data_IF_187006859613
#
_entry.id   IF_187006859613
#
_cell.length_a   1.000
_cell.length_b   1.000
_cell.length_c   1.000
_cell.angle_alpha   90.00
_cell.angle_beta   90.00
_cell.angle_gamma   90.00
#
_symmetry.space_group_name_H-M   'P 1'
#
loop_
_entity.id
_entity.type
_entity.pdbx_description
1 polymer ?
#
# COMPACT_ATOMS: atom_id res chain seq x y z
N UNK A 1 35.24 -32.48 -58.81
CA UNK A 1 34.42 -32.37 -57.71
C UNK A 1 34.51 -30.78 -57.34
N UNK A 2 33.47 -30.13 -57.02
CA UNK A 2 32.27 -30.44 -57.07
C UNK A 2 31.74 -28.53 -57.04
N UNK A 3 30.71 -28.29 -58.05
CA UNK A 3 30.21 -26.46 -58.23
C UNK A 3 28.76 -26.69 -57.69
N UNK A 4 28.96 -26.37 -55.85
CA UNK A 4 27.58 -26.00 -55.52
C UNK A 4 27.05 -24.91 -55.95
N UNK A 5 25.66 -24.73 -56.62
CA UNK A 5 24.68 -23.67 -56.90
C UNK A 5 24.38 -23.03 -56.36
N UNK A 6 24.27 -21.87 -55.33
CA UNK A 6 23.74 -21.00 -54.39
C UNK A 6 21.95 -21.06 -55.24
N UNK A 7 21.01 -21.34 -54.23
CA UNK A 7 19.53 -20.40 -54.84
C UNK A 7 19.63 -19.11 -54.55
N UNK A 8 19.23 -18.63 -55.27
CA UNK A 8 18.76 -17.07 -55.25
C UNK A 8 17.10 -16.90 -54.50
N UNK A 9 17.16 -16.16 -53.25
CA UNK A 9 15.85 -16.26 -52.81
C UNK A 9 15.46 -15.11 -53.42
N UNK A 10 14.15 -15.21 -54.30
CA UNK A 10 13.29 -14.41 -55.02
C UNK A 10 12.41 -13.90 -53.47
N UNK A 11 12.59 -12.49 -53.44
CA UNK A 11 12.37 -11.40 -52.59
C UNK A 11 10.71 -11.70 -53.12
N UNK A 12 9.88 -11.85 -52.38
CA UNK A 12 8.15 -11.71 -52.45
C UNK A 12 7.96 -10.52 -51.78
N UNK A 13 7.54 -9.59 -52.40
CA UNK A 13 7.53 -7.76 -51.69
C UNK A 13 6.16 -8.11 -51.26
N UNK A 14 5.73 -7.91 -49.89
CA UNK A 14 4.18 -8.05 -49.30
C UNK A 14 3.14 -6.99 -50.10
N UNK A 15 1.98 -7.36 -50.59
CA UNK A 15 0.88 -6.35 -50.90
C UNK A 15 0.87 -5.44 -50.13
N UNK A 16 0.65 -4.10 -50.15
CA UNK A 16 -0.05 -3.41 -49.07
C UNK A 16 -1.66 -3.49 -49.28
N UNK A 17 -2.13 -4.27 -48.82
CA UNK A 17 -3.31 -4.28 -47.99
C UNK A 17 -3.93 -2.90 -47.84
N UNK A 18 -4.81 -2.14 -48.26
CA UNK A 18 -5.16 -0.81 -47.73
C UNK A 18 -6.22 -0.37 -46.26
N UNK A 19 -5.61 -0.31 -45.35
CA UNK A 19 -6.01 -0.27 -44.14
C UNK A 19 -7.37 0.42 -44.00
N UNK A 20 -7.70 -0.36 -43.69
CA UNK A 20 -9.81 0.22 -43.43
C UNK A 20 -9.67 1.52 -41.97
N UNK A 21 -10.30 1.93 -42.43
CA UNK A 21 -10.75 3.42 -41.87
C UNK A 21 -11.04 3.01 -39.92
N UNK A 22 -10.30 2.78 -39.40
CA UNK A 22 -10.74 2.95 -37.72
C UNK A 22 -11.55 4.01 -37.68
N UNK A 23 -12.98 3.62 -37.07
CA UNK A 23 -13.40 4.34 -36.24
C UNK A 23 -13.13 5.04 -34.96
N UNK A 24 -12.87 6.70 -35.57
CA UNK A 24 -12.51 7.26 -34.17
C UNK A 24 -13.80 7.52 -33.01
N UNK A 25 -13.63 6.39 -32.17
CA UNK A 25 -14.65 6.77 -30.81
C UNK A 25 -13.99 7.79 -30.24
N UNK A 26 -14.66 9.16 -30.64
CA UNK A 26 -14.65 10.49 -29.69
C UNK A 26 -14.24 10.34 -28.68
N UNK A 27 -12.77 10.35 -28.27
CA UNK A 27 -12.44 9.88 -26.26
C UNK A 27 -13.35 11.46 -25.62
N UNK A 28 -14.49 10.99 -25.35
CA UNK A 28 -15.00 12.38 -24.52
C UNK A 28 -14.05 12.63 -23.59
N UNK A 29 -13.20 13.80 -23.47
CA UNK A 29 -12.20 14.44 -22.29
C UNK A 29 -13.43 15.32 -21.89
N UNK A 30 -14.25 14.62 -20.96
CA UNK A 30 -14.56 15.17 -20.00
C UNK A 30 -13.51 15.46 -18.70
N UNK A 31 -13.01 16.97 -18.69
CA UNK A 31 -12.28 17.76 -17.79
C UNK A 31 -13.24 17.88 -16.89
N UNK A 32 -13.03 17.18 -15.88
CA UNK A 32 -13.29 16.92 -14.09
C UNK A 32 -12.64 18.70 -13.91
N UNK A 33 -14.23 19.70 -13.89
CA UNK A 33 -13.50 20.92 -13.04
C UNK A 33 -13.62 20.10 -11.10
N UNK A 34 -12.47 20.22 -11.11
CA UNK A 34 -12.38 20.13 -9.22
C UNK A 34 -12.56 21.50 -9.04
N UNK A 35 -13.45 21.66 -8.96
CA UNK A 35 -14.09 22.97 -8.40
C UNK A 35 -13.65 22.89 -6.53
N UNK A 36 -13.31 23.73 -6.16
CA UNK A 36 -12.84 23.71 -4.40
C UNK A 36 -14.08 24.49 -4.05
N UNK A 37 -15.06 24.36 -4.17
CA UNK A 37 -16.32 24.44 -3.20
C UNK A 37 -16.13 24.21 -1.77
N UNK A 38 -14.70 25.12 -0.87
CA UNK A 38 -15.42 25.30 0.52
C UNK A 38 -16.37 26.17 0.89
N UNK A 39 -17.71 25.12 1.14
CA UNK A 39 -18.96 26.16 1.68
C UNK A 39 -18.63 25.56 3.12
N UNK A 40 -17.92 27.04 3.86
CA UNK A 40 -17.87 27.63 5.33
C UNK A 40 -19.64 26.90 5.84
N UNK A 41 -19.65 25.74 6.38
CA UNK A 41 -21.14 25.32 6.53
C UNK A 41 -20.66 25.39 7.84
N UNK A 42 -21.47 27.06 8.47
CA UNK A 42 -21.20 27.40 9.44
C UNK A 42 -23.19 26.96 10.05
N UNK A 43 -22.38 25.15 10.71
CA UNK A 43 -23.84 24.69 11.44
C UNK A 43 -23.98 25.03 12.88
N UNK A 44 -25.46 25.69 12.79
CA UNK A 44 -25.45 26.00 14.64
C UNK A 44 -25.58 24.94 15.34
N UNK A 45 -25.02 25.08 16.31
CA UNK A 45 -24.37 24.09 17.19
C UNK A 45 -25.35 24.03 18.15
N UNK A 46 -26.48 23.44 18.16
CA UNK A 46 -27.54 23.20 18.68
C UNK A 46 -26.84 22.04 20.09
N UNK A 47 -26.65 22.20 21.44
CA UNK A 47 -26.00 21.41 22.22
C UNK A 47 -26.59 20.28 22.21
N UNK A 48 -26.28 19.50 21.50
CA UNK A 48 -26.64 18.07 21.65
C UNK A 48 -26.89 17.13 22.96
N UNK A 49 -27.70 16.60 23.03
CA UNK A 49 -27.83 15.93 24.27
C UNK A 49 -26.99 15.15 24.35
N UNK A 50 -26.46 14.91 25.49
CA UNK A 50 -25.17 13.81 25.85
C UNK A 50 -25.78 12.70 25.65
N UNK A 51 -25.57 11.71 24.67
CA UNK A 51 -25.88 10.64 24.25
C UNK A 51 -25.07 9.53 25.16
N UNK A 52 -25.11 9.11 26.32
CA UNK A 52 -24.80 7.92 26.97
C UNK A 52 -23.48 6.79 26.07
N UNK A 53 -22.65 6.96 25.43
CA UNK A 53 -22.38 6.09 25.07
C UNK A 53 -22.30 4.31 25.91
N UNK A 54 -22.39 2.92 25.04
CA UNK A 54 -22.06 2.41 25.69
C UNK A 54 -20.46 1.90 26.62
N UNK A 55 -20.44 1.59 27.47
CA UNK A 55 -18.47 1.52 27.65
C UNK A 55 -18.28 0.56 26.61
N UNK A 56 -16.81 0.70 26.03
CA UNK A 56 -16.07 -0.27 25.33
C UNK A 56 -15.95 -1.50 25.94
N UNK A 57 -15.98 -2.64 25.21
CA UNK A 57 -15.96 -4.11 25.71
C UNK A 57 -14.28 -4.55 25.78
N UNK A 58 -14.33 -5.12 27.13
CA UNK A 58 -12.67 -5.48 28.10
C UNK A 58 -12.11 -5.83 26.62
N UNK A 59 -12.49 -6.64 25.64
CA UNK A 59 -11.93 -7.43 24.70
C UNK A 59 -11.31 -5.95 23.61
N UNK A 60 -11.88 -5.04 23.78
CA UNK A 60 -11.27 -4.17 22.35
C UNK A 60 -9.64 -3.23 23.17
N UNK A 61 -10.07 -2.82 24.36
CA UNK A 61 -8.85 -2.67 25.13
C UNK A 61 -7.69 -2.95 25.03
N UNK A 62 -6.88 -2.44 24.48
CA UNK A 62 -5.54 -2.67 24.51
C UNK A 62 -4.45 -3.21 25.49
N UNK A 63 -5.28 -3.87 27.04
CA UNK A 63 -4.95 -4.83 27.78
C UNK A 63 -4.48 -5.84 27.84
N UNK A 64 -3.47 -6.08 27.51
CA UNK A 64 -3.38 -7.75 27.96
C UNK A 64 -3.44 -8.06 28.76
N UNK A 65 -4.21 -8.81 29.32
CA UNK A 65 -4.53 -9.32 30.61
C UNK A 65 -3.17 -9.65 31.14
N UNK A 66 -2.93 -10.27 32.84
CA UNK A 66 -1.44 -10.86 32.77
C UNK A 66 -1.44 -12.23 32.40
N UNK A 67 -2.72 -13.02 31.72
CA UNK A 67 -2.78 -14.19 31.25
C UNK A 67 -2.02 -14.25 30.00
N UNK A 68 -1.64 -13.72 29.73
CA UNK A 68 -0.36 -13.94 28.20
C UNK A 68 0.88 -14.80 28.38
N UNK A 69 0.63 -15.96 28.84
CA UNK A 69 2.47 -16.35 28.73
C UNK A 69 2.77 -16.99 27.54
N UNK A 70 4.05 -16.44 27.07
CA UNK A 70 5.36 -15.79 27.82
C UNK A 70 4.95 -14.92 28.13
N UNK A 71 5.82 -13.96 29.19
CA UNK A 71 5.69 -12.40 29.26
C UNK A 71 6.11 -11.48 28.38
N UNK A 72 7.25 -12.11 27.52
CA UNK A 72 8.00 -11.35 26.59
C UNK A 72 7.58 -11.46 25.31
N UNK A 73 6.29 -11.82 25.09
CA UNK A 73 5.56 -11.52 24.07
C UNK A 73 4.50 -10.09 24.28
N UNK A 74 4.68 -10.19 25.63
CA UNK A 74 3.71 -8.79 25.65
C UNK A 74 3.53 -7.64 24.93
N UNK A 75 4.89 -7.09 24.97
CA UNK A 75 5.73 -6.01 24.61
C UNK A 75 5.24 -6.31 22.68
N UNK A 76 5.92 -7.20 22.39
CA UNK A 76 5.86 -7.21 21.10
C UNK A 76 3.94 -7.38 20.75
N UNK A 77 2.96 -7.92 21.46
CA UNK A 77 1.57 -8.05 20.29
C UNK A 77 1.28 -6.69 20.84
N UNK A 78 1.29 -5.96 22.09
CA UNK A 78 0.66 -4.43 21.99
C UNK A 78 1.90 -3.49 20.92
N UNK A 79 3.00 -3.37 20.68
CA UNK A 79 3.70 -2.91 19.59
C UNK A 79 3.30 -3.42 18.36
N UNK A 80 2.49 -4.32 17.97
CA UNK A 80 2.51 -4.90 16.37
C UNK A 80 0.45 -4.50 16.60
N UNK A 81 0.28 -4.47 17.23
CA UNK A 81 -1.52 -4.39 17.80
C UNK A 81 -1.35 -2.75 17.10
N UNK A 82 -0.87 -1.61 18.18
CA UNK A 82 -0.86 -0.35 18.03
C UNK A 82 -0.04 0.02 16.57
N UNK A 83 0.76 -0.62 15.75
CA UNK A 83 1.11 -0.53 14.45
C UNK A 83 -0.25 -0.81 13.77
N UNK A 84 -0.72 -1.96 14.13
CA UNK A 84 -2.01 -2.06 13.02
C UNK A 84 -2.87 -1.50 13.41
N UNK A 85 -3.33 -0.70 14.72
CA UNK A 85 -4.20 0.79 14.54
C UNK A 85 -4.15 1.68 13.59
N UNK A 86 -2.73 2.43 13.46
CA UNK A 86 -2.22 3.42 13.18
C UNK A 86 -2.39 3.00 11.78
N UNK A 87 -1.70 1.74 11.13
CA UNK A 87 -1.68 1.59 9.98
C UNK A 87 -3.26 1.25 9.40
N UNK A 88 -4.35 0.56 10.22
CA UNK A 88 -5.59 0.60 9.76
C UNK A 88 -6.21 1.91 10.28
N UNK A 89 -6.30 2.69 10.93
CA UNK A 89 -7.03 4.06 11.01
C UNK A 89 -6.24 5.30 11.59
N UNK A 90 -5.08 4.78 11.31
CA UNK A 90 -4.57 6.46 11.31
C UNK A 90 -4.28 6.76 13.41
N UNK A 91 -5.22 5.73 14.02
CA UNK A 91 -5.06 6.11 15.62
C UNK A 91 -4.24 5.10 16.42
N UNK A 92 -3.84 5.48 17.65
CA UNK A 92 -3.10 4.34 18.30
C UNK A 92 -4.10 3.65 19.05
N UNK A 93 -5.33 3.96 19.27
CA UNK A 93 -6.39 3.46 20.23
C UNK A 93 -7.75 3.02 19.72
N UNK A 94 -8.31 2.03 19.78
CA UNK A 94 -9.64 1.98 19.31
C UNK A 94 -10.89 2.55 19.76
N UNK A 95 -10.43 3.55 21.04
CA UNK A 95 -11.47 4.26 21.66
C UNK A 95 -11.87 5.34 21.03
N UNK A 96 -11.27 6.31 20.16
CA UNK A 96 -11.96 6.63 19.36
C UNK A 96 -13.05 5.88 17.83
N UNK A 97 -12.79 4.64 17.60
CA UNK A 97 -12.99 3.92 16.63
C UNK A 97 -14.29 3.58 17.22
N UNK A 98 -14.22 3.04 18.68
CA UNK A 98 -15.64 2.84 18.91
C UNK A 98 -16.44 3.83 19.36
N UNK A 99 -16.27 5.31 19.36
CA UNK A 99 -17.31 5.94 19.31
C UNK A 99 -17.17 5.96 17.83
N UNK A 100 -16.84 6.41 16.76
CA UNK A 100 -16.76 6.76 15.12
C UNK A 100 -18.17 5.61 15.35
N UNK A 101 -18.08 4.10 15.54
CA UNK A 101 -18.98 3.30 15.18
C UNK A 101 -20.13 3.27 15.81
N UNK A 102 -20.50 4.40 16.96
CA UNK A 102 -21.81 4.48 17.29
C UNK A 102 -22.52 5.91 16.71
N UNK A 103 -21.83 6.49 16.09
CA UNK A 103 -22.43 7.97 14.89
C UNK A 103 -22.53 7.31 13.27
N UNK A 104 -23.41 6.75 12.94
CA UNK A 104 -23.96 6.52 11.24
C UNK A 104 -22.73 7.74 10.62
N UNK A 105 -23.19 8.50 10.55
CA UNK A 105 -22.18 9.91 9.88
C UNK A 105 -20.97 9.85 10.16
N UNK A 106 -20.46 9.34 11.38
CA UNK A 106 -19.06 9.68 11.17
C UNK A 106 -18.30 8.42 10.83
N UNK A 107 -19.05 7.28 10.93
CA UNK A 107 -18.98 5.84 10.15
C UNK A 107 -18.85 6.00 9.15
N UNK A 108 -19.52 6.67 8.37
CA UNK A 108 -19.35 6.87 6.82
C UNK A 108 -18.32 7.44 5.87
N UNK A 109 -18.16 8.46 6.87
CA UNK A 109 -16.91 9.47 6.68
C UNK A 109 -15.68 8.43 6.58
N UNK A 110 -15.23 7.58 8.00
CA UNK A 110 -14.58 7.01 8.00
C UNK A 110 -14.05 5.96 7.18
N UNK A 111 -15.53 5.54 6.54
CA UNK A 111 -15.34 3.96 5.73
C UNK A 111 -14.87 4.85 4.50
N UNK A 112 -15.39 5.74 4.28
CA UNK A 112 -14.52 6.63 2.57
C UNK A 112 -13.52 7.39 2.47
N UNK A 113 -13.09 7.67 4.37
CA UNK A 113 -11.29 7.73 4.32
C UNK A 113 -10.88 6.16 4.03
N UNK A 114 -11.22 5.29 4.43
CA UNK A 114 -10.57 3.96 4.73
C UNK A 114 -10.43 3.54 2.76
N UNK A 115 -11.67 3.68 2.64
CA UNK A 115 -11.94 3.01 0.92
C UNK A 115 -11.09 3.73 -0.26
N UNK A 116 -10.67 4.88 -0.07
CA UNK A 116 -9.87 6.29 -0.49
C UNK A 116 -8.31 5.73 -0.66
N UNK A 117 -8.02 5.79 1.00
CA UNK A 117 -6.96 5.03 1.55
C UNK A 117 -6.31 4.01 0.22
N UNK A 118 -7.03 2.60 0.88
CA UNK A 118 -6.85 1.73 -0.01
C UNK A 118 -6.55 1.69 -1.51
N UNK A 119 -7.78 2.38 -1.94
CA UNK A 119 -8.18 2.43 -3.64
C UNK A 119 -6.47 3.60 -4.04
N UNK A 120 -6.29 4.50 -3.56
CA UNK A 120 -4.87 5.04 -3.94
C UNK A 120 -3.41 3.81 -3.86
N UNK A 121 -3.38 3.32 -2.52
CA UNK A 121 -2.20 2.38 -2.88
C UNK A 121 -2.33 1.02 -3.41
N UNK A 122 -3.48 0.53 -4.07
CA UNK A 122 -4.08 0.15 -5.04
C UNK A 122 -3.37 0.50 -6.43
N UNK A 123 -3.88 1.86 -6.82
CA UNK A 123 -3.20 2.35 -7.97
C UNK A 123 -1.32 2.47 -7.96
N UNK A 124 -0.91 3.07 -6.82
CA UNK A 124 0.58 3.46 -6.61
C UNK A 124 0.98 1.56 -6.76
N UNK A 125 0.50 0.77 -6.17
CA UNK A 125 0.56 -0.66 -6.62
C UNK A 125 0.74 -1.06 -7.85
N UNK A 126 -0.32 -1.43 -8.48
CA UNK A 126 -0.48 -1.43 -10.32
C UNK A 126 0.49 -0.76 -10.78
N UNK A 127 0.92 0.72 -10.30
CA UNK A 127 2.19 1.41 -11.40
C UNK A 127 3.46 0.39 -10.95
N UNK A 128 3.65 0.97 -9.59
CA UNK A 128 5.30 -0.28 -9.51
C UNK A 128 5.36 -2.03 -9.98
N UNK A 129 4.08 -2.13 -10.14
CA UNK A 129 3.38 -3.85 -10.94
C UNK A 129 3.58 -3.46 -12.33
N UNK A 130 3.63 -2.50 -13.26
CA UNK A 130 3.67 -2.32 -14.56
C UNK A 130 4.87 -1.85 -14.78
N UNK A 131 5.96 -1.33 -13.58
CA UNK A 131 6.99 -0.53 -13.70
C UNK A 131 8.08 -1.89 -14.07
N UNK A 132 7.79 -2.23 -12.35
CA UNK A 132 8.75 -4.14 -12.89
C UNK A 132 8.34 -5.02 -13.66
N UNK A 133 7.33 -4.89 -14.18
CA UNK A 133 7.31 -6.16 -15.24
C UNK A 133 7.87 -5.52 -16.13
N UNK A 134 8.34 -4.42 -16.63
CA UNK A 134 9.15 -3.74 -17.59
C UNK A 134 10.03 -4.22 -17.61
N UNK A 135 10.76 -4.03 -16.48
CA UNK A 135 12.48 -4.52 -15.70
C UNK A 135 12.75 -5.64 -16.30
N UNK A 136 11.48 -6.49 -15.70
CA UNK A 136 11.43 -8.20 -15.93
C UNK A 136 11.69 -8.76 -17.24
N UNK A 137 10.70 -7.78 -18.39
CA UNK A 137 10.37 -8.25 -19.62
C UNK A 137 11.82 -7.48 -20.54
N UNK A 138 12.14 -6.58 -20.54
CA UNK A 138 12.62 -5.82 -21.19
C UNK A 138 14.28 -6.12 -20.92
N UNK A 139 15.45 -5.92 -22.37
CA UNK A 139 17.10 -5.99 -22.33
C UNK A 139 17.32 -4.86 -21.95
N UNK A 140 18.32 -5.14 -21.05
CA UNK A 140 19.02 -3.39 -20.60
C UNK A 140 19.38 -3.04 -21.80
N UNK A 141 19.09 -1.49 -21.89
CA UNK A 141 19.95 -0.62 -23.21
C UNK A 141 21.37 -0.90 -23.42
N UNK A 142 21.93 -0.99 -22.06
CA UNK A 142 23.49 -1.29 -21.99
C UNK A 142 23.70 -1.90 -20.53
N UNK A 143 24.49 -3.03 -21.07
CA UNK A 143 24.93 -4.10 -20.00
C UNK A 143 26.02 -3.53 -19.65
N UNK A 144 27.12 -2.25 -19.79
CA UNK A 144 28.13 -2.00 -19.05
C UNK A 144 27.66 -0.80 -17.17
N UNK A 145 25.93 -0.08 -17.90
CA UNK A 145 25.70 0.79 -16.88
C UNK A 145 24.84 0.44 -15.69
N UNK A 146 24.08 -0.60 -16.03
CA UNK A 146 22.69 -1.01 -15.13
C UNK A 146 22.60 -2.48 -15.49
N UNK A 147 22.65 -3.23 -15.10
CA UNK A 147 22.80 -4.92 -15.69
C UNK A 147 21.66 -5.77 -14.56
N UNK A 148 20.41 -5.27 -14.61
CA UNK A 148 19.61 -5.49 -13.70
C UNK A 148 19.09 -7.35 -14.23
N UNK A 149 19.38 -8.05 -15.51
CA UNK A 149 19.68 -9.51 -15.72
C UNK A 149 20.79 -10.37 -15.03
N UNK A 150 21.20 -9.71 -14.19
CA UNK A 150 21.92 -10.67 -13.11
C UNK A 150 20.68 -11.37 -12.12
N UNK A 151 21.61 -12.47 -11.99
CA UNK A 151 20.70 -13.34 -10.91
C UNK A 151 19.64 -12.59 -9.77
N UNK A 152 20.81 -12.15 -8.81
CA UNK A 152 20.33 -11.16 -7.41
C UNK A 152 19.56 -10.66 -7.99
N UNK A 153 19.57 -9.64 -8.59
CA UNK A 153 18.82 -8.37 -8.96
C UNK A 153 17.76 -9.06 -9.68
N UNK A 154 17.80 -9.68 -10.15
CA UNK A 154 16.55 -10.89 -10.83
C UNK A 154 15.38 -11.23 -10.25
N UNK A 155 16.07 -11.86 -9.10
CA UNK A 155 15.24 -12.76 -8.05
C UNK A 155 14.72 -11.83 -7.47
N UNK A 156 14.97 -10.41 -7.06
CA UNK A 156 14.30 -9.53 -6.09
C UNK A 156 13.50 -8.91 -6.88
N UNK A 157 13.71 -8.68 -8.17
CA UNK A 157 12.33 -8.31 -9.40
C UNK A 157 10.98 -8.82 -9.21
N UNK A 158 11.36 -10.53 -9.31
CA UNK A 158 10.86 -11.16 -9.60
C UNK A 158 9.95 -11.66 -8.27
N UNK A 159 10.56 -11.48 -6.97
CA UNK A 159 9.64 -11.60 -5.46
C UNK A 159 9.11 -10.52 -5.39
N UNK A 160 9.30 -9.09 -6.00
CA UNK A 160 8.74 -7.75 -5.71
C UNK A 160 6.97 -7.87 -6.56
N UNK A 161 7.85 -8.57 -7.92
CA UNK A 161 6.44 -8.69 -8.64
C UNK A 161 5.49 -9.66 -7.87
N UNK A 162 5.78 -10.66 -7.62
CA UNK A 162 5.23 -11.38 -7.14
C UNK A 162 3.92 -10.77 -5.48
N UNK A 163 4.45 -9.92 -5.17
CA UNK A 163 3.83 -9.20 -3.98
C UNK A 163 3.58 -8.33 -4.24
N UNK A 164 3.62 -7.82 -5.19
CA UNK A 164 2.21 -6.80 -6.15
C UNK A 164 1.35 -7.44 -6.26
N UNK A 165 1.40 -8.80 -6.77
CA UNK A 165 0.27 -8.64 -7.05
C UNK A 165 -0.82 -9.51 -6.22
N UNK A 166 0.02 -10.18 -5.22
CA UNK A 166 -0.47 -10.40 -4.07
C UNK A 166 -1.04 -9.56 -3.32
N UNK A 167 -0.52 -8.40 -2.60
CA UNK A 167 -1.04 -6.76 -2.48
C UNK A 167 -2.58 -6.52 -3.05
N UNK A 168 -2.12 -6.71 -4.19
CA UNK A 168 -3.26 -6.09 -5.20
C UNK A 168 -4.55 -6.91 -4.75
N UNK A 169 -4.32 -7.98 -5.48
CA UNK A 169 -5.80 -8.88 -5.06
C UNK A 169 -6.36 -9.22 -3.34
N UNK A 170 -5.22 -8.69 -2.29
CA UNK A 170 -5.64 -8.93 -1.15
C UNK A 170 -6.47 -7.21 -0.89
N UNK A 171 -5.52 -6.06 -1.24
CA UNK A 171 -5.81 -5.08 -1.19
C UNK A 171 -7.40 -4.96 -1.83
N UNK A 172 -7.86 -5.54 -3.21
CA UNK A 172 -8.99 -5.39 -3.67
C UNK A 172 -10.12 -6.42 -2.71
N UNK A 173 -9.81 -7.26 -2.31
CA UNK A 173 -10.77 -8.16 -1.54
C UNK A 173 -11.07 -7.06 -0.55
N UNK A 174 -10.29 -6.46 0.44
CA UNK A 174 -10.26 -5.32 1.32
C UNK A 174 -11.18 -4.43 1.01
N UNK A 175 -11.07 -3.74 -0.31
CA UNK A 175 -11.72 -2.53 -0.44
C UNK A 175 -13.27 -2.89 -0.78
N UNK A 176 -13.26 -4.25 -1.44
CA UNK A 176 -15.15 -4.75 -1.29
C UNK A 176 -15.61 -5.18 0.04
N UNK A 177 -14.96 -5.69 0.46
CA UNK A 177 -15.35 -5.79 2.49
C UNK A 177 -15.53 -4.58 2.82
N UNK A 178 -15.21 -3.62 2.64
CA UNK A 178 -14.68 -1.88 3.42
C UNK A 178 -16.54 -1.48 2.57
N UNK A 179 -16.50 -1.87 1.02
CA UNK A 179 -17.82 -1.27 0.65
C UNK A 179 -19.26 -2.12 1.01
N UNK A 180 -18.60 -3.48 1.34
CA UNK A 180 -19.97 -4.47 1.49
C UNK A 180 -20.35 -4.30 3.48
N UNK A 181 -19.40 -3.38 4.34
CA UNK A 181 -19.65 -3.53 5.78
C UNK A 181 -20.90 -2.45 6.12
N UNK A 182 -21.85 -2.79 6.33
CA UNK A 182 -22.82 -1.84 7.41
C UNK A 182 -22.32 -1.96 8.37
N UNK A 183 -22.75 -0.69 9.49
CA UNK A 183 -22.48 -0.12 10.51
C UNK A 183 -22.59 -1.27 11.82
N UNK A 184 -24.17 -2.00 11.74
CA UNK A 184 -24.72 -3.04 12.21
C UNK A 184 -23.89 -4.15 12.26
N UNK A 185 -23.12 -4.63 10.40
CA UNK A 185 -22.81 -5.75 10.76
C UNK A 185 -21.20 -5.82 11.32
N UNK A 186 -20.97 -4.34 11.14
CA UNK A 186 -19.25 -4.38 11.74
C UNK A 186 -19.34 -3.82 13.36
N UNK A 187 -20.71 -3.80 13.66
CA UNK A 187 -20.88 -3.69 15.47
C UNK A 187 -20.88 -5.20 15.77
N UNK A 188 -21.61 -5.85 15.21
CA UNK A 188 -22.52 -7.21 15.76
C UNK A 188 -21.17 -8.25 15.36
N UNK A 189 -20.70 -8.04 14.12
CA UNK A 189 -19.70 -9.06 13.92
C UNK A 189 -18.04 -8.63 14.08
N UNK A 190 -17.99 -7.70 14.23
CA UNK A 190 -16.40 -7.63 14.27
C UNK A 190 -16.46 -7.11 15.78
N UNK A 191 -17.54 -7.11 16.69
CA UNK A 191 -17.31 -6.87 18.34
C UNK A 191 -17.59 -8.13 19.28
N UNK A 192 -17.78 -9.00 18.47
CA UNK A 192 -18.38 -10.50 19.28
C UNK A 192 -16.47 -10.93 20.14
N UNK A 193 -15.51 -11.49 18.89
CA UNK A 193 -14.26 -12.02 19.65
C UNK A 193 -13.19 -11.11 19.26
N UNK A 194 -11.93 -11.00 20.17
CA UNK A 194 -10.91 -10.47 19.51
C UNK A 194 -9.96 -11.36 18.26
N UNK A 195 -9.90 -12.11 18.27
CA UNK A 195 -9.17 -13.02 16.49
C UNK A 195 -10.34 -12.71 16.18
N UNK A 196 -11.23 -12.04 15.05
CA UNK A 196 -11.52 -11.55 14.60
C UNK A 196 -11.68 -10.10 13.97
N UNK A 197 -11.10 -9.30 14.93
CA UNK A 197 -10.34 -8.00 15.22
C UNK A 197 -9.06 -7.79 14.62
N UNK A 198 -8.25 -9.14 14.84
CA UNK A 198 -7.09 -9.24 14.43
C UNK A 198 -7.20 -9.63 13.16
N UNK A 199 -7.92 -10.49 12.78
CA UNK A 199 -8.21 -10.63 11.53
C UNK A 199 -8.69 -9.80 10.33
N UNK A 200 -9.34 -8.77 11.34
CA UNK A 200 -9.28 -7.94 9.81
C UNK A 200 -8.54 -6.40 9.93
N UNK A 201 -8.17 -6.44 11.21
CA UNK A 201 -6.83 -5.35 10.88
C UNK A 201 -5.81 -5.55 10.42
N UNK A 202 -5.22 -7.72 10.17
CA UNK A 202 -4.26 -7.94 9.29
C UNK A 202 -4.62 -7.81 7.93
N UNK A 203 -6.21 -8.01 7.57
CA UNK A 203 -6.41 -8.33 6.34
C UNK A 203 -6.52 -6.26 5.71
N UNK A 204 -7.43 -5.56 6.41
CA UNK A 204 -6.52 -3.97 6.10
C UNK A 204 -5.04 -3.72 6.16
N UNK A 205 -4.19 -4.05 7.24
CA UNK A 205 -2.95 -3.96 7.31
C UNK A 205 -2.03 -4.67 6.30
N UNK A 206 -2.64 -5.63 5.80
CA UNK A 206 -1.76 -6.27 4.52
C UNK A 206 -0.97 -5.68 3.32
N UNK A 207 -2.05 -5.43 2.72
CA UNK A 207 -1.95 -4.44 1.27
C UNK A 207 -1.02 -3.75 1.56
N UNK A 208 -0.81 -2.46 2.31
CA UNK A 208 0.06 -1.87 3.19
C UNK A 208 1.16 -2.46 3.19
N UNK A 209 1.61 -3.32 4.41
CA UNK A 209 3.31 -4.08 4.46
C UNK A 209 3.40 -4.48 3.15
N UNK A 210 2.34 -5.36 2.43
CA UNK A 210 3.00 -6.24 1.02
C UNK A 210 3.87 -5.12 0.05
N UNK A 211 2.76 -4.39 -0.37
CA UNK A 211 3.26 -3.50 -1.43
C UNK A 211 4.95 -2.71 -0.74
N UNK A 212 4.77 -2.29 0.25
CA UNK A 212 6.09 -1.44 1.10
C UNK A 212 7.16 -2.71 1.08
N UNK A 213 6.71 -3.97 1.62
CA UNK A 213 7.65 -5.37 1.62
C UNK A 213 8.02 -5.02 -0.52
N UNK A 214 7.31 -5.12 -1.19
CA UNK A 214 8.07 -5.05 -2.49
C UNK A 214 8.40 -4.25 -2.97
N UNK A 215 8.28 -2.69 -2.85
CA UNK A 215 8.73 -1.47 -2.71
C UNK A 215 10.25 -1.61 -2.12
N UNK A 216 10.74 -2.23 -1.05
CA UNK A 216 11.99 -2.22 -0.69
C UNK A 216 12.75 -3.47 -1.66
N UNK A 217 11.52 -4.69 -1.58
CA UNK A 217 12.96 -5.74 -2.48
C UNK A 217 12.77 -5.60 -3.81
N UNK A 218 11.97 -4.59 -4.52
CA UNK A 218 12.83 -3.18 -5.75
C UNK A 218 13.58 -2.96 -5.69
N UNK A 219 13.93 -1.59 -4.80
CA UNK A 219 14.73 -0.75 -4.43
C UNK A 219 15.72 -1.50 -4.34
N UNK A 220 15.97 -2.57 -3.29
CA UNK A 220 17.48 -3.31 -2.77
C UNK A 220 18.07 -4.27 -4.30
N UNK A 221 16.82 -4.93 -5.02
CA UNK A 221 17.26 -5.09 -6.17
C UNK A 221 18.02 -4.23 -7.45
N UNK A 222 17.65 -3.05 -7.26
CA UNK A 222 17.84 -2.05 -8.25
C UNK A 222 19.11 -1.53 -7.28
N UNK A 223 19.49 -1.62 -6.19
CA UNK A 223 20.31 -1.16 -5.17
C UNK A 223 21.64 -2.18 -6.03
N UNK A 224 21.72 -3.09 -5.09
CA UNK A 224 22.41 -4.17 -5.92
C UNK A 224 23.22 -4.32 -7.09
N UNK A 225 22.17 -3.95 -8.27
CA UNK A 225 22.54 -3.49 -9.52
C UNK A 225 23.33 -2.37 -9.92
N UNK A 226 23.01 -1.15 -9.21
CA UNK A 226 23.89 -0.31 -9.15
C UNK A 226 25.12 -0.43 -8.45
N UNK A 227 25.36 -0.62 -7.36
CA UNK A 227 26.43 -1.11 -6.63
C UNK A 227 27.70 -2.03 -7.29
N UNK A 228 26.96 -2.90 -8.17
CA UNK A 228 27.83 -3.83 -9.23
C UNK A 228 28.32 -3.40 -10.62
N UNK A 229 27.96 -2.03 -10.07
CA UNK A 229 27.98 -0.90 -11.86
C UNK A 229 29.16 -0.74 -11.98
N UNK A 230 30.08 -0.51 -13.02
CA UNK A 230 31.52 0.18 -12.82
C UNK A 230 31.26 1.69 -12.72
N UNK A 231 30.67 2.43 -13.07
CA UNK A 231 30.44 3.44 -13.18
C UNK A 231 30.15 3.87 -11.41
N UNK A 232 31.10 4.86 -11.44
CA UNK A 232 31.12 5.55 -10.07
C UNK A 232 30.21 6.71 -9.95
N UNK A 233 29.18 7.37 -10.72
CA UNK A 233 28.50 8.74 -10.77
C UNK A 233 26.88 7.24 -10.41
N UNK A 234 26.92 6.22 -11.06
CA UNK A 234 25.89 5.20 -10.58
C UNK A 234 25.79 5.24 -9.16
N UNK A 235 26.83 4.89 -8.73
CA UNK A 235 26.82 3.72 -7.08
C UNK A 235 26.72 5.12 -6.02
N UNK A 236 27.59 6.62 -6.60
CA UNK A 236 27.36 7.61 -5.57
C UNK A 236 25.36 7.98 -5.32
N UNK A 237 24.85 7.88 -6.79
CA UNK A 237 23.63 8.64 -6.94
C UNK A 237 22.13 7.58 -6.29
N UNK A 238 22.88 6.57 -6.45
CA UNK A 238 22.18 5.15 -6.14
C UNK A 238 22.30 5.32 -4.10
N UNK A 239 23.46 5.83 -3.88
CA UNK A 239 23.31 5.99 -2.17
C UNK A 239 22.85 6.70 -2.00
N UNK A 240 22.95 7.76 -2.24
CA UNK A 240 21.88 9.37 -1.90
C UNK A 240 20.34 9.06 -2.21
N UNK A 241 20.37 8.61 -3.45
CA UNK A 241 18.58 8.11 -3.28
C UNK A 241 18.32 6.97 -2.39
N UNK A 242 18.83 6.28 -1.83
CA UNK A 242 18.42 5.61 -0.41
C UNK A 242 18.63 6.35 0.47
N UNK A 243 19.93 6.88 0.84
CA UNK A 243 19.50 7.90 2.12
C UNK A 243 18.31 8.57 2.18
N UNK A 244 17.65 8.92 1.37
CA UNK A 244 16.75 10.54 1.21
C UNK A 244 14.99 9.19 1.65
N UNK A 245 14.80 8.35 1.49
CA UNK A 245 13.86 7.17 2.53
C UNK A 245 14.38 6.98 3.72
N UNK A 246 15.64 6.36 4.17
CA UNK A 246 15.72 6.53 5.10
C UNK A 246 15.84 7.40 6.15
N UNK A 247 16.28 8.87 5.82
CA UNK A 247 15.96 9.83 6.70
C UNK A 247 14.34 10.16 6.81
N UNK A 248 13.66 10.08 5.47
CA UNK A 248 12.19 10.24 5.76
C UNK A 248 12.10 9.33 6.78
N UNK A 249 12.19 8.31 6.88
CA UNK A 249 11.57 6.89 8.12
C UNK A 249 12.22 7.42 9.41
N UNK A 250 13.21 7.39 9.57
CA UNK A 250 14.13 7.65 10.75
C UNK A 250 13.46 9.14 11.58
N UNK A 251 13.35 9.96 10.70
CA UNK A 251 12.61 11.63 10.95
C UNK A 251 10.94 10.95 10.98
N UNK A 252 10.32 10.54 10.89
CA UNK A 252 9.13 9.28 10.73
C UNK A 252 9.02 8.75 12.30
N UNK A 253 10.00 7.85 12.56
CA UNK A 253 10.05 7.10 13.74
C UNK A 253 10.45 8.07 15.13
N UNK A 254 11.24 9.02 14.69
CA UNK A 254 11.53 10.11 15.79
C UNK A 254 10.11 10.90 16.15
N UNK A 255 9.62 11.09 15.32
CA UNK A 255 8.07 12.28 15.45
C UNK A 255 6.85 10.90 16.10
N UNK A 256 6.91 10.04 15.86
CA UNK A 256 6.37 8.87 16.52
C UNK A 256 6.75 8.54 18.01
N UNK A 257 8.33 8.32 18.26
CA UNK A 257 8.55 8.36 19.23
C UNK A 257 8.60 9.26 20.72
N UNK A 258 8.52 10.64 20.05
CA UNK A 258 7.96 11.70 20.65
C UNK A 258 6.63 12.28 21.06
N UNK A 259 5.55 11.15 20.19
CA UNK A 259 4.04 11.10 21.07
C UNK A 259 3.91 10.20 22.06
N UNK A 260 4.84 9.01 21.69
CA UNK A 260 4.68 8.01 23.01
C UNK A 260 5.06 8.71 24.48
N UNK A 261 6.19 9.38 24.32
CA UNK A 261 6.78 10.21 25.61
C UNK A 261 5.92 11.01 26.33
N UNK A 262 4.59 11.61 25.69
CA UNK A 262 4.08 12.49 26.16
C UNK A 262 2.98 12.23 26.93
N UNK A 263 2.38 10.49 25.83
CA UNK A 263 1.45 10.18 26.94
C UNK A 263 1.66 9.53 27.91
N UNK A 264 3.14 9.19 28.45
CA UNK A 264 3.16 8.81 29.74
C UNK A 264 3.40 9.47 31.04
N UNK A 265 4.02 10.89 30.41
CA UNK A 265 3.57 11.70 31.23
C UNK A 265 2.73 12.35 32.22
N UNK A 266 1.41 12.25 31.36
CA UNK A 266 -0.28 12.67 31.76
C UNK A 266 -0.74 11.25 32.48
N UNK A 267 0.20 10.09 32.86
CA UNK A 267 -0.29 9.15 33.44
C UNK A 267 0.22 8.80 34.89
N UNK A 268 1.57 9.77 35.28
CA UNK A 268 1.94 9.55 36.56
C UNK A 268 1.27 10.31 37.38
#
# INVERSE_FOLDING_TARGET
>A
MSSERSPSATSRQPSSTPASPIPRTALSTSALPVLLLLASMCTSTRPAAVVTLPPMPRHWRNNYSDNVRPKFLRPILRATFLAFCLIAYGQPNLETQWRIMHNSRSFEEEKDRLTKNVGTVNIVATLLLATTATFITTVPPQAGIIDYNRRGPYICLLASFGLLLFGIIVGSAAQFFISSCTQDLVRDTLMSTRFRIWVIMSSLVYPFVAIGAAASANILGLLITAWASQDRIVQVGSGFLLALPLLLLVLFLLIISDFDSTTNSDGA
#
